data_IF_941379276384
#
_entry.id   IF_941379276384
#
_cell.length_a   1.000
_cell.length_b   1.000
_cell.length_c   1.000
_cell.angle_alpha   90.00
_cell.angle_beta   90.00
_cell.angle_gamma   90.00
#
_symmetry.space_group_name_H-M   'P 1'
#
loop_
_entity.id
_entity.type
_entity.pdbx_description
1 polymer ?
#
# COMPACT_ATOMS: atom_id res chain seq x y z
N UNK A 1 11.74 14.79 -24.00
CA UNK A 1 10.59 13.79 -23.82
C UNK A 1 8.96 14.20 -24.45
N UNK A 2 8.80 13.84 -25.94
CA UNK A 2 7.48 14.38 -26.39
C UNK A 2 6.20 12.99 -25.25
N UNK A 3 5.08 13.83 -24.57
CA UNK A 3 4.29 12.76 -24.04
C UNK A 3 3.85 12.19 -25.17
N UNK A 4 3.36 10.97 -25.02
CA UNK A 4 2.92 10.38 -26.70
C UNK A 4 1.64 10.70 -26.63
N UNK A 5 0.76 10.79 -27.55
CA UNK A 5 -0.40 10.70 -28.08
C UNK A 5 -1.61 9.84 -26.82
N UNK A 6 -0.63 8.74 -26.61
CA UNK A 6 -1.21 7.78 -25.54
C UNK A 6 -1.87 8.49 -24.45
N UNK A 7 -1.33 9.92 -23.78
CA UNK A 7 -1.56 10.24 -22.73
C UNK A 7 -2.65 11.18 -23.07
N UNK A 8 -2.68 11.60 -23.92
CA UNK A 8 -4.40 12.09 -24.62
C UNK A 8 -5.27 11.18 -24.98
N UNK A 9 -4.86 10.05 -25.33
CA UNK A 9 -5.70 9.30 -25.53
C UNK A 9 -6.56 8.36 -24.29
N UNK A 10 -5.57 8.36 -23.27
CA UNK A 10 -6.28 7.68 -22.09
C UNK A 10 -7.01 8.53 -21.38
N UNK A 11 -6.53 9.87 -20.94
CA UNK A 11 -6.91 10.92 -20.14
C UNK A 11 -8.39 11.19 -20.61
N UNK A 12 -8.63 11.16 -21.82
CA UNK A 12 -10.31 10.78 -21.92
C UNK A 12 -11.17 9.68 -21.48
N UNK A 13 -10.50 8.83 -21.07
CA UNK A 13 -11.62 7.79 -19.71
C UNK A 13 -11.28 7.92 -18.98
N UNK A 14 -10.83 8.80 -17.92
CA UNK A 14 -10.44 9.38 -16.92
C UNK A 14 -10.45 10.92 -16.55
N UNK A 15 -11.12 11.72 -17.68
CA UNK A 15 -11.49 12.93 -17.71
C UNK A 15 -11.58 13.48 -16.08
N UNK A 16 -10.73 15.01 -16.06
CA UNK A 16 -11.13 15.72 -14.34
C UNK A 16 -11.93 16.45 -15.00
N UNK A 17 -13.41 15.92 -14.77
CA UNK A 17 -14.81 17.03 -14.85
C UNK A 17 -14.96 17.38 -13.53
N UNK A 18 -13.84 17.14 -12.19
CA UNK A 18 -14.74 17.76 -10.75
C UNK A 18 -14.13 18.75 -10.35
N UNK A 19 -15.20 19.37 -9.89
CA UNK A 19 -14.45 21.05 -9.36
C UNK A 19 -13.95 21.01 -8.16
N UNK A 20 -13.77 19.76 -8.02
CA UNK A 20 -13.31 19.07 -6.21
C UNK A 20 -11.71 19.08 -6.14
N UNK A 21 -11.11 19.99 -5.26
CA UNK A 21 -9.47 19.91 -5.12
C UNK A 21 -9.16 19.16 -4.23
N UNK A 22 -8.29 18.59 -4.70
CA UNK A 22 -7.24 16.92 -3.77
C UNK A 22 -5.98 18.22 -3.06
N UNK A 23 -5.46 17.16 -2.17
CA UNK A 23 -4.12 17.56 -1.32
C UNK A 23 -3.72 16.48 -1.24
N UNK A 24 -2.27 16.74 -1.70
CA UNK A 24 -2.18 14.78 -0.63
C UNK A 24 -0.79 15.41 0.39
N UNK A 25 -1.13 14.67 1.39
CA UNK A 25 -0.70 14.88 2.77
C UNK A 25 0.36 13.38 2.78
N UNK A 26 0.95 13.47 4.12
CA UNK A 26 1.25 12.35 4.77
C UNK A 26 0.95 11.25 4.52
N UNK A 27 0.09 11.16 4.85
CA UNK A 27 -0.70 9.76 3.99
C UNK A 27 -1.44 9.07 2.62
N UNK A 28 -0.62 10.27 1.97
CA UNK A 28 -1.43 10.25 0.92
C UNK A 28 -2.54 10.88 0.38
N UNK A 29 -3.53 10.86 -0.99
CA UNK A 29 -4.50 10.99 -1.73
C UNK A 29 -5.54 10.09 -0.80
N UNK A 30 -6.76 10.57 -0.03
CA UNK A 30 -7.77 10.14 0.86
C UNK A 30 -9.13 10.73 1.05
N UNK A 31 -9.79 9.87 0.05
CA UNK A 31 -11.32 10.59 -0.08
C UNK A 31 -12.31 10.15 -0.33
N UNK A 32 -13.31 9.81 -0.35
CA UNK A 32 -15.17 8.75 -1.22
C UNK A 32 -13.96 8.34 -2.74
N UNK A 33 -14.48 6.98 -2.58
CA UNK A 33 -13.81 6.02 -3.83
C UNK A 33 -14.17 6.82 -5.18
N UNK A 34 -15.17 7.45 -5.49
CA UNK A 34 -15.79 7.92 -6.58
C UNK A 34 -15.29 9.02 -7.30
N UNK A 35 -14.81 9.79 -6.07
CA UNK A 35 -13.49 10.64 -6.84
C UNK A 35 -12.33 10.64 -7.09
N UNK A 36 -12.09 9.43 -6.85
CA UNK A 36 -10.48 8.81 -7.12
C UNK A 36 -10.05 8.27 -8.24
N UNK A 37 -10.84 7.74 -9.35
CA UNK A 37 -10.00 7.37 -10.75
C UNK A 37 -9.14 8.08 -11.60
N UNK A 38 -9.98 9.55 -11.53
CA UNK A 38 -8.91 10.10 -12.35
C UNK A 38 -7.57 10.88 -11.36
N UNK A 39 -7.90 10.50 -9.99
CA UNK A 39 -6.82 11.19 -9.24
C UNK A 39 -5.47 9.69 -9.35
N UNK A 40 -5.66 8.74 -9.32
CA UNK A 40 -5.57 6.91 -9.29
C UNK A 40 -4.39 7.04 -10.45
N UNK A 41 -4.88 7.35 -11.83
CA UNK A 41 -4.69 7.24 -12.95
C UNK A 41 -3.91 8.72 -13.44
N UNK A 42 -3.67 9.59 -12.71
CA UNK A 42 -2.52 10.64 -12.35
C UNK A 42 -1.48 10.05 -11.75
N UNK A 43 -1.61 9.45 -10.58
CA UNK A 43 -0.79 8.94 -9.57
C UNK A 43 0.40 8.31 -10.39
N UNK A 44 -0.25 7.19 -11.11
CA UNK A 44 0.38 6.20 -12.15
C UNK A 44 1.21 7.33 -12.89
N UNK A 45 0.95 8.24 -13.68
CA UNK A 45 1.50 8.72 -14.68
C UNK A 45 2.80 9.33 -13.37
N UNK A 46 2.57 10.20 -12.13
CA UNK A 46 3.56 10.84 -11.42
C UNK A 46 4.60 9.53 -11.22
N UNK A 47 4.07 8.24 -10.89
CA UNK A 47 4.72 6.99 -9.94
C UNK A 47 5.88 6.69 -11.28
N UNK A 48 5.66 6.97 -12.23
CA UNK A 48 6.26 6.63 -13.25
C UNK A 48 7.71 7.50 -13.76
N UNK A 49 7.07 8.94 -14.04
CA UNK A 49 8.10 9.76 -13.67
C UNK A 49 8.69 10.22 -12.11
N UNK A 50 8.71 9.50 -11.04
CA UNK A 50 9.60 9.29 -10.25
C UNK A 50 10.34 7.90 -10.30
N UNK A 51 9.99 6.88 -10.82
CA UNK A 51 11.01 5.89 -11.44
C UNK A 51 11.97 6.49 -11.77
N UNK A 52 11.84 6.85 -13.05
CA UNK A 52 12.75 7.51 -13.83
C UNK A 52 13.67 8.50 -13.34
N UNK A 53 12.91 9.33 -12.31
CA UNK A 53 13.94 10.15 -11.65
C UNK A 53 15.04 9.54 -10.73
N UNK A 54 14.33 8.39 -10.24
CA UNK A 54 15.33 7.94 -9.51
C UNK A 54 16.14 6.71 -9.75
N UNK A 55 15.52 6.24 -10.92
CA UNK A 55 16.21 5.01 -11.50
C UNK A 55 15.94 4.01 -11.23
N UNK A 56 14.95 3.76 -10.29
CA UNK A 56 14.62 2.64 -9.41
C UNK A 56 13.30 2.29 -9.72
N UNK A 57 12.36 1.02 -8.66
CA UNK A 57 11.56 0.87 -8.50
C UNK A 57 10.64 1.70 -7.49
N UNK A 58 9.03 2.50 -7.84
CA UNK A 58 8.50 3.29 -7.17
C UNK A 58 7.16 2.29 -6.95
N UNK A 59 7.09 2.18 -5.38
CA UNK A 59 5.67 1.50 -4.81
C UNK A 59 4.19 2.66 -4.93
N UNK A 60 3.50 2.30 -5.31
CA UNK A 60 1.97 2.74 -5.34
C UNK A 60 0.56 1.86 -4.49
N UNK A 61 0.39 2.56 -3.72
CA UNK A 61 -0.17 1.68 -2.10
C UNK A 61 -2.09 2.31 -2.49
N UNK A 62 -2.74 1.52 -3.10
CA UNK A 62 -4.14 1.84 -2.99
C UNK A 62 -4.86 1.20 -1.54
N UNK A 63 -4.74 2.21 -0.81
CA UNK A 63 -5.70 2.11 0.32
C UNK A 63 -6.21 3.34 1.19
N UNK A 64 -6.89 3.14 1.88
CA UNK A 64 -7.56 4.23 2.77
C UNK A 64 -7.48 3.60 4.13
N UNK A 65 -6.49 2.62 4.89
CA UNK A 65 -6.74 2.07 6.00
C UNK A 65 -7.29 2.01 6.83
N UNK A 66 -7.29 2.61 7.83
CA UNK A 66 -8.82 2.85 8.82
C UNK A 66 -10.02 3.28 8.24
N UNK A 67 -10.09 4.13 7.52
CA UNK A 67 -10.98 4.70 7.08
C UNK A 67 -12.52 3.71 6.93
N UNK A 68 -13.40 4.39 6.58
CA UNK A 68 -14.66 3.25 6.22
C UNK A 68 -14.81 3.15 4.98
N UNK A 69 -15.40 1.52 4.51
CA UNK A 69 -15.58 0.94 3.48
C UNK A 69 -15.30 1.66 2.31
N UNK A 70 -16.58 2.83 2.11
CA UNK A 70 -16.50 3.86 0.87
C UNK A 70 -15.58 4.65 0.55
N UNK A 71 -14.50 5.28 1.53
CA UNK A 71 -13.52 5.38 0.95
C UNK A 71 -12.40 4.83 0.20
N UNK A 72 -11.30 5.62 0.04
CA UNK A 72 -9.95 5.12 -0.54
C UNK A 72 -8.82 5.85 -0.56
N UNK A 73 -7.76 5.47 -1.02
CA UNK A 73 -7.03 6.23 -1.25
C UNK A 73 -5.57 5.92 -1.78
N UNK A 74 -4.95 6.68 -2.48
CA UNK A 74 -3.08 6.17 -2.84
C UNK A 74 -2.21 6.91 -2.09
N UNK A 75 -1.14 5.87 -1.84
CA UNK A 75 0.14 6.55 -1.88
C UNK A 75 1.06 6.05 -2.41
N UNK A 76 2.56 7.08 -2.68
CA UNK A 76 3.35 6.31 -3.21
C UNK A 76 4.60 6.06 -2.38
N UNK A 77 5.69 5.09 -2.86
CA UNK A 77 6.63 4.66 -1.63
C UNK A 77 8.13 4.90 -2.28
N UNK A 78 8.88 5.36 -2.18
CA UNK A 78 10.24 5.72 -2.35
C UNK A 78 10.96 4.60 -2.22
N UNK A 79 12.34 4.40 -2.99
CA UNK A 79 13.51 3.03 -3.07
C UNK A 79 13.63 2.28 -2.08
N UNK A 80 13.84 2.75 -0.62
CA UNK A 80 13.98 1.86 0.63
C UNK A 80 12.84 2.00 0.84
N UNK A 81 11.59 1.68 0.65
CA UNK A 81 10.41 1.21 0.90
C UNK A 81 9.78 2.54 2.10
N UNK A 82 10.49 3.58 2.05
CA UNK A 82 10.15 4.99 2.53
C UNK A 82 8.78 6.22 2.08
N UNK A 83 7.90 6.77 2.73
CA UNK A 83 7.26 7.00 1.91
C UNK A 83 8.00 8.41 0.95
N UNK A 84 7.32 8.87 0.34
CA UNK A 84 7.43 9.85 -0.55
C UNK A 84 7.66 11.06 -0.15
N UNK A 85 8.95 11.51 -0.61
CA UNK A 85 9.77 13.02 0.03
C UNK A 85 8.63 13.73 -0.04
N UNK A 86 8.49 14.68 1.47
CA UNK A 86 7.74 15.96 0.60
C UNK A 86 8.20 16.49 -0.08
N UNK A 87 9.15 17.32 -0.51
CA UNK A 87 9.51 18.08 -2.01
C UNK A 87 8.52 17.20 -3.21
N UNK A 88 7.91 16.13 -3.11
CA UNK A 88 7.38 15.38 -4.40
C UNK A 88 5.68 15.60 -4.06
N UNK A 89 5.64 15.85 -3.02
CA UNK A 89 4.08 16.05 -2.78
C UNK A 89 3.40 16.76 -3.24
N UNK A 90 3.73 18.52 -3.68
CA UNK A 90 3.78 19.09 -3.86
C UNK A 90 3.38 18.81 -5.59
N UNK A 91 4.00 18.08 -6.32
CA UNK A 91 4.36 17.66 -7.68
C UNK A 91 3.50 16.84 -7.98
N UNK A 92 2.64 15.68 -6.83
CA UNK A 92 1.50 14.87 -6.64
C UNK A 92 0.22 15.86 -6.46
N UNK A 93 -0.10 17.09 -5.84
CA UNK A 93 -1.34 17.81 -5.70
C UNK A 93 -1.36 18.46 -6.94
N UNK A 94 -0.27 18.69 -7.47
CA UNK A 94 -0.42 19.51 -9.11
C UNK A 94 -0.92 19.01 -10.35
N UNK A 95 -0.22 17.79 -10.32
CA UNK A 95 -0.90 17.03 -11.51
C UNK A 95 -2.43 16.08 -10.82
N UNK A 96 -2.47 15.77 -9.75
CA UNK A 96 -4.03 15.64 -9.18
C UNK A 96 -5.03 16.63 -9.84
N UNK A 97 -4.63 17.92 -9.69
CA UNK A 97 -5.58 19.15 -9.69
C UNK A 97 -5.15 19.65 -11.40
N UNK A 98 -4.40 19.44 -12.18
CA UNK A 98 -4.63 19.99 -13.39
C UNK A 98 -5.66 19.56 -13.84
N UNK A 99 -5.60 20.85 -14.64
CA UNK A 99 -7.01 20.78 -16.03
C UNK A 99 -6.53 19.39 -17.02
N UNK A 100 -7.08 18.66 -18.08
CA UNK A 100 -7.03 17.77 -18.63
C UNK A 100 -6.06 18.53 -19.80
N UNK A 101 -6.43 19.83 -20.05
CA UNK A 101 -5.83 20.66 -21.53
C UNK A 101 -3.78 20.64 -20.80
N UNK A 102 -4.21 21.27 -19.51
CA UNK A 102 -2.72 21.19 -18.59
C UNK A 102 -2.17 20.00 -18.42
N UNK A 103 -2.42 19.31 -18.11
CA UNK A 103 -2.02 18.12 -17.76
C UNK A 103 -0.58 17.62 -18.44
N UNK A 104 -0.47 17.69 -19.64
CA UNK A 104 0.75 17.55 -20.44
C UNK A 104 1.93 18.77 -20.24
N UNK A 105 1.49 19.83 -19.79
CA UNK A 105 2.62 20.95 -19.32
C UNK A 105 2.99 20.38 -17.84
N UNK A 106 1.79 20.47 -17.10
CA UNK A 106 2.42 20.08 -15.54
C UNK A 106 3.55 18.96 -15.57
N UNK A 107 3.25 17.36 -16.72
CA UNK A 107 4.39 16.89 -16.24
C UNK A 107 5.51 17.25 -17.47
N UNK A 108 5.53 17.98 -18.31
CA UNK A 108 6.84 18.49 -18.76
C UNK A 108 7.48 19.81 -17.84
N UNK A 109 6.81 19.88 -16.86
CA UNK A 109 7.84 20.63 -16.17
C UNK A 109 8.22 19.91 -14.83
N UNK A 110 7.41 19.15 -14.19
CA UNK A 110 8.23 18.35 -13.73
C UNK A 110 9.51 17.24 -13.93
N UNK A 111 9.40 16.75 -14.96
CA UNK A 111 10.39 16.00 -16.04
C UNK A 111 11.54 17.18 -16.47
N UNK A 112 11.30 18.42 -16.09
CA UNK A 112 12.37 19.64 -16.66
C UNK A 112 13.37 20.06 -15.08
N UNK A 113 11.82 20.28 -14.23
CA UNK A 113 12.62 20.73 -13.23
C UNK A 113 13.90 19.29 -11.91
N UNK A 114 12.98 17.86 -12.34
CA UNK A 114 13.82 16.86 -11.91
C UNK A 114 14.62 16.25 -12.67
N UNK A 115 14.57 16.92 -13.58
CA UNK A 115 16.13 16.60 -14.95
C UNK A 115 16.09 15.17 -15.15
N UNK A 116 14.65 14.42 -15.98
CA UNK A 116 14.36 13.66 -16.01
C UNK A 116 14.42 12.92 -17.50
N UNK A 117 15.64 11.77 -17.31
CA UNK A 117 15.80 11.45 -18.76
C UNK A 117 14.91 10.22 -19.16
N UNK A 118 14.82 9.73 -20.42
CA UNK A 118 14.19 8.81 -21.42
C UNK A 118 14.89 7.64 -20.81
N UNK A 119 16.02 7.33 -20.62
CA UNK A 119 17.16 6.26 -20.67
C UNK A 119 16.52 5.35 -19.95
N UNK A 120 15.83 5.06 -19.24
CA UNK A 120 15.22 4.15 -17.60
C UNK A 120 13.60 3.97 -18.07
N UNK A 121 13.22 2.74 -18.36
CA UNK A 121 11.80 2.30 -18.25
C UNK A 121 11.66 2.33 -16.85
N UNK A 122 10.49 3.13 -16.35
CA UNK A 122 9.85 2.92 -15.48
C UNK A 122 9.15 1.90 -14.49
N UNK A 123 9.67 1.19 -13.27
CA UNK A 123 9.53 0.30 -13.00
C UNK A 123 8.17 0.69 -11.48
N UNK A 124 6.73 0.48 -11.64
CA UNK A 124 6.14 0.86 -10.45
C UNK A 124 4.97 -0.65 -10.04
N UNK A 125 5.50 -0.73 -8.32
CA UNK A 125 5.26 -1.74 -7.78
C UNK A 125 3.51 -1.07 -7.41
N UNK A 126 2.26 -2.40 -7.55
CA UNK A 126 1.74 -1.94 -7.14
C UNK A 126 0.45 -2.54 -6.50
N UNK A 127 0.06 -2.89 -5.17
CA UNK A 127 -0.75 -3.44 -4.41
C UNK A 127 -2.08 -2.55 -4.02
N UNK A 128 -2.62 -3.14 -3.39
CA UNK A 128 -3.96 -2.77 -3.04
C UNK A 128 -4.59 -3.65 -1.76
N UNK A 129 -5.37 -2.81 -1.04
CA UNK A 129 -6.26 -3.51 0.15
C UNK A 129 -7.43 -4.13 -0.21
N UNK A 130 -8.43 -4.63 0.47
CA UNK A 130 -9.49 -5.60 0.36
C UNK A 130 -10.79 -4.61 -0.26
N UNK A 131 -10.65 -3.14 -0.04
CA UNK A 131 -11.75 -2.40 -0.64
C UNK A 131 -12.00 -2.58 -1.92
N UNK A 132 -13.73 -2.32 -1.92
CA UNK A 132 -14.50 -2.72 -3.40
C UNK A 132 -14.18 -2.03 -4.58
N UNK A 133 -14.07 -0.82 -4.29
CA UNK A 133 -13.02 0.10 -5.31
C UNK A 133 -11.68 0.10 -5.48
N UNK A 134 -11.24 -1.13 -4.83
CA UNK A 134 -9.24 -1.10 -5.34
C UNK A 134 -9.42 -1.85 -6.45
N UNK A 135 -10.24 -2.78 -7.12
CA UNK A 135 -9.85 -3.30 -8.33
C UNK A 135 -10.29 -2.48 -9.55
N UNK A 136 -10.94 -1.38 -9.35
CA UNK A 136 -11.46 0.09 -10.40
C UNK A 136 -9.93 0.70 -10.71
N UNK A 137 -9.81 1.20 -8.98
CA UNK A 137 -8.33 2.15 -9.18
C UNK A 137 -6.86 1.61 -9.11
N UNK A 138 -7.63 0.21 -8.59
CA UNK A 138 -6.15 -0.29 -9.35
C UNK A 138 -5.56 0.14 -10.87
N UNK A 139 -7.18 -0.42 -11.73
CA UNK A 139 -6.88 -0.44 -12.99
C UNK A 139 -6.96 0.81 -14.10
N UNK A 140 -7.13 2.04 -13.15
CA UNK A 140 -6.72 3.30 -13.65
C UNK A 140 -5.10 3.87 -13.33
N UNK A 141 -4.34 3.38 -11.97
CA UNK A 141 -3.38 3.60 -11.53
C UNK A 141 -2.47 3.09 -13.06
N UNK A 142 -2.75 1.63 -13.31
CA UNK A 142 -1.93 0.78 -14.39
C UNK A 142 -2.03 1.70 -15.33
N UNK A 143 -3.68 2.08 -15.80
CA UNK A 143 -3.69 2.85 -17.20
C UNK A 143 -2.92 3.91 -17.23
N UNK A 144 -2.20 4.62 -15.84
CA UNK A 144 -1.35 5.88 -16.08
C UNK A 144 -0.03 5.87 -15.91
N UNK A 145 0.46 3.88 -15.39
CA UNK A 145 2.19 4.35 -15.65
C UNK A 145 2.48 3.72 -17.56
N UNK A 146 1.43 2.87 -17.77
CA UNK A 146 0.96 1.94 -18.79
C UNK A 146 1.19 3.81 -20.10
N UNK A 147 0.40 4.49 -19.36
CA UNK A 147 0.33 5.82 -20.52
C UNK A 147 1.86 6.77 -20.87
N UNK A 148 2.83 6.80 -19.80
CA UNK A 148 4.09 7.05 -20.01
C UNK A 148 5.32 5.52 -20.53
N UNK A 149 5.15 4.40 -20.91
CA UNK A 149 5.67 3.33 -21.25
C UNK A 149 6.51 2.75 -19.76
N UNK A 150 5.78 3.00 -18.56
CA UNK A 150 6.26 2.41 -17.75
C UNK A 150 5.58 1.11 -17.71
N UNK A 151 6.17 0.03 -16.86
CA UNK A 151 6.39 -1.29 -16.14
C UNK A 151 5.52 -1.13 -14.76
N UNK A 152 4.53 -2.14 -14.84
CA UNK A 152 3.96 -2.64 -13.82
C UNK A 152 4.25 -3.94 -13.10
N UNK A 153 4.40 -3.78 -11.59
CA UNK A 153 4.62 -5.02 -10.87
C UNK A 153 3.41 -5.31 -10.13
N UNK A 154 2.40 -5.84 -10.42
CA UNK A 154 1.51 -5.88 -9.69
C UNK A 154 1.73 -6.96 -8.62
N UNK A 155 1.82 -7.10 -7.35
CA UNK A 155 1.56 -7.35 -6.04
C UNK A 155 0.58 -8.07 -5.67
N UNK A 156 -1.01 -7.63 -6.09
CA UNK A 156 -2.18 -7.92 -6.13
C UNK A 156 -2.82 -7.43 -4.68
N UNK A 157 -3.44 -8.50 -3.69
CA UNK A 157 -4.09 -7.56 -2.49
C UNK A 157 -2.89 -8.08 -1.43
N UNK A 158 -2.67 -7.08 -0.75
CA UNK A 158 -1.46 -6.73 0.28
C UNK A 158 -1.45 -5.86 0.98
N UNK A 159 -1.02 -6.30 2.25
CA UNK A 159 -0.72 -5.46 3.10
C UNK A 159 0.01 -4.02 2.73
N UNK A 160 -0.13 -2.56 3.26
CA UNK A 160 0.63 -1.93 3.25
C UNK A 160 2.29 -1.96 3.38
N UNK A 161 2.59 -2.52 5.10
CA UNK A 161 4.21 -3.24 4.83
C UNK A 161 4.26 -4.06 3.67
N UNK A 162 4.14 -5.31 3.50
CA UNK A 162 3.79 -6.23 2.32
C UNK A 162 4.31 -5.25 1.10
N UNK A 163 3.63 -4.37 0.22
CA UNK A 163 4.10 -3.43 -0.27
C UNK A 163 5.49 -2.62 -0.52
N UNK A 164 5.72 -2.33 1.07
CA UNK A 164 7.34 -1.54 0.88
C UNK A 164 8.02 -2.29 0.78
N UNK A 165 8.05 -3.52 1.84
CA UNK A 165 9.17 -4.94 1.74
C UNK A 165 9.16 -4.68 -0.06
N UNK A 166 8.48 -4.94 -0.93
CA UNK A 166 8.11 -5.38 -2.26
C UNK A 166 9.07 -4.46 -2.83
N UNK A 167 8.91 -3.14 -2.21
CA UNK A 167 9.83 -1.83 -3.04
C UNK A 167 11.43 -2.03 -2.81
N UNK A 168 11.39 -2.55 -1.58
CA UNK A 168 12.95 -2.23 -0.58
C UNK A 168 13.44 -3.40 -1.43
N UNK A 169 12.96 -4.67 -1.46
CA UNK A 169 13.82 -5.75 -2.39
C UNK A 169 13.77 -5.61 -3.67
N UNK A 170 12.74 -4.80 -4.94
CA UNK A 170 13.19 -4.88 -5.96
C UNK A 170 14.48 -3.72 -6.24
N UNK A 171 14.98 -2.80 -4.97
CA UNK A 171 16.03 -2.42 -5.26
C UNK A 171 16.91 -2.43 -4.77
N UNK A 172 17.01 -3.12 -3.47
CA UNK A 172 18.14 -4.10 -2.95
C UNK A 172 17.74 -5.79 -2.68
N UNK A 173 18.41 -6.44 -3.54
CA UNK A 173 17.79 -7.75 -3.25
C UNK A 173 18.69 -8.09 -2.30
N UNK A 174 19.51 -7.67 -1.43
CA UNK A 174 20.22 -7.78 -0.25
C UNK A 174 19.38 -8.19 0.78
N UNK A 175 18.31 -6.95 0.73
CA UNK A 175 17.51 -6.93 2.03
C UNK A 175 16.26 -8.32 2.39
N UNK A 176 15.93 -9.08 0.88
CA UNK A 176 15.46 -10.07 0.85
C UNK A 176 14.92 -10.34 -0.42
N UNK A 177 13.92 -11.58 -0.85
CA UNK A 177 13.54 -11.93 -1.75
C UNK A 177 12.01 -11.07 -2.47
N UNK A 178 12.12 -10.39 -3.70
CA UNK A 178 11.02 -9.14 -4.18
C UNK A 178 9.60 -10.23 -4.25
N UNK A 179 9.22 -11.15 -3.93
CA UNK A 179 7.55 -11.89 -3.84
C UNK A 179 7.35 -11.95 -2.34
N UNK A 180 5.72 -11.54 -2.81
CA UNK A 180 4.51 -11.86 -1.47
C UNK A 180 5.13 -12.72 -0.71
N UNK A 181 5.62 -14.21 -1.11
CA UNK A 181 6.07 -15.34 -0.25
C UNK A 181 7.85 -14.98 0.48
N UNK A 182 8.33 -14.46 0.12
CA UNK A 182 9.58 -13.92 0.19
C UNK A 182 9.03 -12.93 1.48
N UNK A 183 8.24 -12.02 1.80
CA UNK A 183 8.21 -11.30 2.65
C UNK A 183 7.38 -12.50 3.85
N UNK A 184 6.88 -13.42 3.76
CA UNK A 184 5.96 -14.32 4.53
C UNK A 184 7.08 -15.07 5.06
N UNK A 185 7.83 -15.45 4.04
CA UNK A 185 9.55 -16.49 4.36
C UNK A 185 9.93 -15.76 5.58
N UNK A 186 10.01 -14.57 5.33
CA UNK A 186 11.48 -13.36 5.97
C UNK A 186 10.62 -13.51 7.73
N UNK A 187 9.58 -13.35 7.92
CA UNK A 187 8.58 -13.12 8.73
C UNK A 187 8.33 -14.20 9.40
N UNK A 188 8.38 -15.49 8.91
CA UNK A 188 7.88 -16.89 9.66
C UNK A 188 9.44 -17.22 9.96
N UNK A 189 10.66 -17.56 9.43
CA UNK A 189 11.66 -17.58 9.46
C UNK A 189 11.91 -16.71 10.73
N UNK A 190 12.25 -15.59 10.62
CA UNK A 190 12.18 -14.65 11.88
C UNK A 190 11.88 -15.00 13.18
N UNK A 191 10.95 -15.25 12.93
CA UNK A 191 10.06 -15.43 14.25
C UNK A 191 10.36 -16.69 14.73
N UNK A 192 10.00 -17.98 14.33
CA UNK A 192 10.54 -19.38 14.54
C UNK A 192 11.89 -19.36 14.90
N UNK A 193 13.08 -18.59 14.12
CA UNK A 193 14.19 -18.59 15.05
C UNK A 193 14.22 -17.47 16.07
N UNK A 194 13.68 -16.53 16.59
CA UNK A 194 13.98 -15.84 17.97
C UNK A 194 13.20 -16.97 18.72
N UNK A 195 12.11 -17.29 18.46
CA UNK A 195 11.25 -18.36 19.40
C UNK A 195 12.29 -19.68 19.54
N UNK A 196 13.18 -20.10 18.83
CA UNK A 196 14.22 -21.47 18.69
C UNK A 196 14.90 -20.70 20.25
N UNK A 197 15.57 -19.73 20.04
CA UNK A 197 16.59 -19.21 20.87
C UNK A 197 16.03 -18.67 22.09
N UNK A 198 15.36 -18.56 22.69
CA UNK A 198 13.94 -17.78 23.58
C UNK A 198 13.75 -19.24 24.79
N UNK A 199 13.75 -20.92 23.78
CA UNK A 199 13.87 -21.79 25.28
C UNK A 199 14.94 -21.72 25.50
N UNK A 200 14.91 -21.98 27.01
CA UNK A 200 16.35 -22.49 27.92
C UNK A 200 16.92 -24.00 26.73
N UNK A 201 18.22 -24.18 26.62
CA UNK A 201 19.08 -25.64 26.05
C UNK A 201 18.87 -26.10 27.38
N UNK A 202 18.30 -26.76 27.92
CA UNK A 202 18.79 -27.87 28.72
C UNK A 202 17.70 -28.81 29.23
N UNK A 203 17.85 -30.38 28.66
CA UNK A 203 17.60 -31.49 29.27
C UNK A 203 17.84 -31.56 30.73
N UNK A 204 17.60 -31.06 31.52
CA UNK A 204 17.26 -31.12 33.20
C UNK A 204 15.64 -30.41 33.89
N UNK A 205 15.02 -31.07 34.29
CA UNK A 205 13.87 -30.55 35.92
C UNK A 205 13.56 -28.96 35.52
N UNK A 206 12.23 -28.88 34.78
CA UNK A 206 11.35 -27.73 35.03
C UNK A 206 11.29 -26.79 36.67
N UNK A 207 10.99 -25.51 36.53
CA UNK A 207 9.80 -25.45 36.98
C UNK A 207 8.65 -24.22 35.72
N UNK A 208 7.76 -24.95 36.00
CA UNK A 208 6.53 -24.24 34.71
C UNK A 208 6.52 -22.52 35.81
N UNK A 209 7.44 -21.32 34.87
CA UNK A 209 6.80 -20.00 35.11
C UNK A 209 7.43 -19.24 34.11
N UNK A 210 6.93 -20.09 32.88
CA UNK A 210 6.47 -19.41 31.68
C UNK A 210 4.63 -18.98 31.73
N UNK A 211 4.26 -17.66 32.32
CA UNK A 211 3.20 -17.43 32.06
C UNK A 211 2.84 -16.54 30.78
N UNK A 212 3.91 -17.10 29.85
CA UNK A 212 3.29 -16.61 28.66
C UNK A 212 2.56 -18.07 27.68
N UNK A 213 1.32 -17.85 27.52
CA UNK A 213 0.02 -18.17 26.87
C UNK A 213 0.59 -18.00 25.17
N UNK A 214 1.28 -18.91 24.72
CA UNK A 214 1.19 -19.42 23.09
C UNK A 214 -0.05 -19.25 22.77
N UNK A 215 -1.19 -18.09 23.52
CA UNK A 215 -2.25 -18.61 22.29
C UNK A 215 -2.72 -17.13 22.39
N UNK A 216 -2.83 -16.68 20.90
CA UNK A 216 -2.76 -15.30 20.56
C UNK A 216 -4.06 -14.79 19.67
N UNK A 217 -5.46 -14.12 20.27
CA UNK A 217 -6.81 -14.24 19.58
C UNK A 217 -6.40 -12.48 18.64
N UNK A 218 -6.62 -12.98 17.10
CA UNK A 218 -6.06 -11.57 16.45
C UNK A 218 -7.24 -11.38 15.83
N UNK A 219 -7.86 -9.64 15.96
CA UNK A 219 -8.53 -9.32 15.12
C UNK A 219 -8.23 -8.53 14.00
N UNK A 220 -8.22 -9.15 12.88
CA UNK A 220 -8.24 -8.92 11.37
C UNK A 220 -8.68 -7.38 10.55
N UNK A 221 -9.70 -6.91 11.60
CA UNK A 221 -10.64 -5.58 11.24
C UNK A 221 -11.66 -6.03 9.85
N UNK A 222 -11.43 -7.21 9.65
CA UNK A 222 -12.24 -7.41 7.99
C UNK A 222 -11.57 -7.03 6.87
N UNK A 223 -9.96 -6.47 7.50
CA UNK A 223 -8.93 -6.29 6.25
C UNK A 223 -7.89 -7.20 5.66
N UNK A 224 -7.33 -6.86 4.81
CA UNK A 224 -5.84 -7.39 4.18
C UNK A 224 -5.29 -8.24 5.41
N UNK A 225 -4.87 -7.41 6.24
CA UNK A 225 -4.20 -7.84 7.55
C UNK A 225 -4.88 -9.47 8.28
N UNK A 226 -6.06 -9.67 8.11
CA UNK A 226 -6.30 -10.64 8.56
C UNK A 226 -6.21 -12.02 7.34
N UNK A 227 -6.34 -11.95 6.17
CA UNK A 227 -5.44 -12.59 4.74
C UNK A 227 -4.29 -12.93 4.84
N UNK A 228 -3.19 -12.09 5.28
CA UNK A 228 -1.97 -12.10 5.43
C UNK A 228 -1.58 -13.11 6.45
N UNK A 229 -2.43 -12.92 7.64
CA UNK A 229 -2.16 -13.86 8.93
C UNK A 229 -3.01 -15.47 8.60
N UNK A 230 -4.02 -15.42 7.87
CA UNK A 230 -4.47 -16.38 7.97
C UNK A 230 -3.32 -17.48 6.73
N UNK A 231 -2.56 -16.80 5.87
CA UNK A 231 -1.16 -16.86 5.24
C UNK A 231 -0.17 -17.95 6.28
N UNK A 232 0.32 -16.92 7.14
CA UNK A 232 1.03 -17.36 8.23
C UNK A 232 0.71 -18.45 9.15
N UNK A 233 -0.01 -18.36 9.55
CA UNK A 233 -0.86 -19.03 11.01
C UNK A 233 -0.72 -20.18 11.01
N UNK A 234 -0.96 -21.56 9.70
CA UNK A 234 -0.51 -22.29 9.81
C UNK A 234 1.27 -22.43 9.70
N UNK A 235 2.05 -21.28 8.92
CA UNK A 235 3.20 -21.80 9.21
C UNK A 235 4.09 -21.66 10.43
N UNK A 236 3.19 -20.92 11.42
CA UNK A 236 3.99 -20.73 13.24
C UNK A 236 3.51 -21.58 14.02
N UNK A 237 2.39 -22.47 13.50
CA UNK A 237 0.87 -23.16 14.41
C UNK A 237 2.03 -23.80 15.70
N UNK A 238 3.59 -24.35 15.18
CA UNK A 238 3.91 -24.67 16.62
C UNK A 238 4.78 -23.69 17.87
N UNK A 239 5.01 -22.87 17.30
CA UNK A 239 5.34 -21.19 17.97
C UNK A 239 4.59 -20.59 18.70
N UNK A 240 3.26 -20.25 18.37
CA UNK A 240 1.87 -19.77 18.41
C UNK A 240 1.02 -19.97 17.68
N UNK A 241 0.06 -20.60 18.71
CA UNK A 241 -1.36 -20.61 18.53
C UNK A 241 -2.21 -19.71 17.91
N UNK A 242 -2.71 -19.44 16.91
CA UNK A 242 -3.41 -18.29 16.46
C UNK A 242 -4.88 -18.36 16.25
N UNK A 243 -5.78 -18.19 16.68
CA UNK A 243 -7.27 -18.26 16.45
C UNK A 243 -7.22 -16.53 15.77
N UNK A 244 -7.91 -16.60 14.58
CA UNK A 244 -8.31 -15.35 13.90
C UNK A 244 -9.54 -14.59 13.89
N UNK A 245 -10.32 -13.96 13.94
CA UNK A 245 -11.15 -13.19 14.22
C UNK A 245 -11.27 -11.96 12.94
N UNK A 246 -12.59 -11.77 12.60
CA UNK A 246 -12.68 -10.64 11.79
C UNK A 246 -11.79 -10.88 10.22
N UNK A 247 -11.59 -12.35 9.99
CA UNK A 247 -10.08 -12.43 9.03
C UNK A 247 -10.24 -11.48 6.95
N UNK A 248 -10.99 -11.18 7.56
CA UNK A 248 -11.39 -10.80 5.92
C UNK A 248 -12.00 -11.57 4.74
N UNK A 249 -12.32 -13.09 5.15
CA UNK A 249 -12.88 -14.07 3.90
C UNK A 249 -14.00 -13.60 4.28
N UNK A 250 -14.97 -13.15 4.80
CA UNK A 250 -16.57 -13.29 4.95
C UNK A 250 -17.45 -12.23 4.46
N UNK A 251 -18.76 -11.73 5.31
CA UNK A 251 -19.43 -11.24 5.23
C UNK A 251 -19.36 -9.61 6.66
N UNK A 252 -18.23 -9.61 6.84
CA UNK A 252 -17.81 -8.63 7.73
C UNK A 252 -17.76 -7.03 7.19
N UNK A 253 -17.80 -6.06 7.12
CA UNK A 253 -17.38 -4.97 6.76
C UNK A 253 -16.17 -4.61 7.31
N UNK A 254 -15.46 -4.14 6.26
CA UNK A 254 -14.10 -3.35 6.74
C UNK A 254 -14.12 -2.28 7.96
N UNK A 255 -13.31 -2.57 8.70
CA UNK A 255 -13.16 -1.50 10.02
C UNK A 255 -14.59 -1.22 10.84
N UNK A 256 -15.61 -2.49 10.83
CA UNK A 256 -17.25 -1.95 10.91
C UNK A 256 -16.99 -2.80 12.33
N UNK A 257 -16.89 -1.48 13.79
CA UNK A 257 -16.90 -1.89 14.60
C UNK A 257 -15.98 -3.41 15.44
N UNK A 258 -15.18 -3.00 14.40
CA UNK A 258 -13.41 -3.88 14.91
C UNK A 258 -12.48 -3.23 14.73
N UNK A 259 -11.17 -3.63 14.66
CA UNK A 259 -9.92 -3.05 14.69
C UNK A 259 -9.07 -2.02 15.33
N UNK A 260 -7.92 -1.68 15.09
CA UNK A 260 -7.52 -0.81 15.85
C UNK A 260 -7.48 0.02 16.21
N UNK A 261 -8.47 1.35 15.90
CA UNK A 261 -8.65 2.13 15.59
C UNK A 261 -10.03 2.67 16.40
N UNK A 262 -11.05 1.33 16.24
CA UNK A 262 -12.13 1.13 17.11
C UNK A 262 -12.21 0.78 18.63
N UNK A 263 -10.73 -0.22 18.94
CA UNK A 263 -10.72 -0.49 20.20
C UNK A 263 -9.81 0.56 20.61
N UNK A 264 -9.15 1.61 19.94
CA UNK A 264 -7.99 2.59 20.78
C UNK A 264 -9.06 3.72 20.96
N UNK A 265 -10.28 4.16 20.05
CA UNK A 265 -10.80 5.02 20.47
C UNK A 265 -12.05 5.00 22.17
N UNK A 266 -12.36 3.89 21.60
CA UNK A 266 -13.68 3.48 22.62
C UNK A 266 -13.00 3.30 24.43
N UNK A 267 -11.45 2.82 23.91
CA UNK A 267 -10.97 2.42 25.49
C UNK A 267 -10.49 4.41 25.94
N UNK A 268 -10.18 5.04 24.85
CA UNK A 268 -9.81 6.32 25.21
C UNK A 268 -11.33 7.74 25.74
N UNK A 269 -12.42 6.91 25.59
CA UNK A 269 -13.98 7.67 25.87
C UNK A 269 -14.45 9.27 25.24
N UNK A 270 -13.95 8.76 23.65
CA UNK A 270 -14.04 10.02 22.77
C UNK A 270 -15.17 9.27 21.93
N UNK A 271 -15.43 8.01 21.63
CA UNK A 271 -16.69 7.69 21.33
C UNK A 271 -18.36 7.74 21.71
N UNK A 272 -19.01 8.41 20.81
CA UNK A 272 -20.19 9.29 20.76
C UNK A 272 -21.18 8.39 21.31
N UNK A 273 -21.85 9.67 22.18
CA UNK A 273 -23.59 9.18 22.85
C UNK A 273 -24.31 8.97 21.21
N UNK A 274 -24.42 7.75 21.60
CA UNK A 274 -25.48 7.60 20.34
C UNK A 274 -27.11 7.75 20.88
N UNK A 275 -27.39 8.88 20.15
CA UNK A 275 -29.69 9.22 20.48
C UNK A 275 -29.77 9.46 19.24
#
# INVERSE_FOLDING_TARGET
MEFRSDVITCSGKYSNNQQKLFSYGTAGFRTKADDLETVLFRMGLLAALRSKAKKAHIGLMITASHNPACDNGVKLVDPYGEMMVESWEAHATHVANASDDELAGVLHCIVTEEHITADHTAQVVIGRDTRPSSNTLHAAAVSGVEALGGKVVDCGVVTTPLLHYRVRCANDPSYGVASNEGYTDKLVETFLKLQSCAQPATSCAQPATSCYCQDLLFDGANGVGGLQMAIMAPRISQALKLTIHNGGEGQGVLNYRCGADFVKVRETGEGESDG
#
